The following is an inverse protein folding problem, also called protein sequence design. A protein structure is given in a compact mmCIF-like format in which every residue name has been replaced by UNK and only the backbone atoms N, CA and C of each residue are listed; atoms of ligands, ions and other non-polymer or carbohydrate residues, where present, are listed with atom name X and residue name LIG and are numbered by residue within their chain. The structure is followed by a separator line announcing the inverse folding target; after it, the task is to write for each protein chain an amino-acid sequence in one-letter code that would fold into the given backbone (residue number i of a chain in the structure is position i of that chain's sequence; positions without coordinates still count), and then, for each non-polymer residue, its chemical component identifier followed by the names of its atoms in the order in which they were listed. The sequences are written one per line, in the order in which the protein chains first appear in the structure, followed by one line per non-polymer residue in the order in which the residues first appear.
data_IF_219206240504
#
_entry.id   IF_219206240504
#
_cell.length_a   1.000
_cell.length_b   1.000
_cell.length_c   1.000
_cell.angle_alpha   90.00
_cell.angle_beta   90.00
_cell.angle_gamma   90.00
#
_symmetry.space_group_name_H-M   'P 1'
#
loop_
_entity.id
_entity.type
_entity.pdbx_description
1 polymer ?
#
# COMPACT_ATOMS: atom_id res chain seq x y z
N UNK A 1 8.99 -37.04 -37.79
CA UNK A 1 8.98 -37.45 -36.19
C UNK A 1 8.71 -36.24 -35.45
N UNK A 2 7.30 -36.45 -34.90
CA UNK A 2 6.77 -35.48 -34.04
C UNK A 2 7.64 -36.05 -32.66
N UNK A 3 8.22 -35.40 -31.92
CA UNK A 3 8.52 -36.02 -30.63
C UNK A 3 7.54 -35.71 -30.11
N UNK A 4 6.84 -36.11 -29.30
CA UNK A 4 5.61 -35.92 -28.16
C UNK A 4 6.49 -35.23 -26.93
N UNK A 5 5.70 -34.18 -26.69
CA UNK A 5 5.95 -33.13 -25.91
C UNK A 5 5.86 -33.57 -24.40
N UNK A 6 7.10 -33.77 -24.04
CA UNK A 6 7.28 -34.04 -22.46
C UNK A 6 6.24 -33.21 -21.42
N UNK A 7 5.08 -33.67 -20.72
CA UNK A 7 3.83 -33.13 -20.15
C UNK A 7 4.16 -33.47 -18.84
N UNK A 8 4.57 -33.17 -17.67
CA UNK A 8 4.24 -33.16 -16.47
C UNK A 8 3.10 -32.49 -15.77
N UNK A 9 3.32 -32.97 -14.34
CA UNK A 9 2.23 -32.59 -13.34
C UNK A 9 2.61 -30.99 -12.64
N UNK A 10 1.62 -30.35 -12.52
CA UNK A 10 2.26 -29.15 -11.67
C UNK A 10 2.42 -29.48 -10.44
N UNK A 11 2.73 -28.35 -9.08
CA UNK A 11 3.31 -28.82 -8.12
C UNK A 11 4.15 -27.55 -8.06
N UNK A 12 5.08 -27.83 -6.80
CA UNK A 12 5.97 -26.85 -6.41
C UNK A 12 7.12 -26.86 -7.61
N UNK A 13 7.42 -25.89 -7.99
CA UNK A 13 8.55 -25.27 -8.70
C UNK A 13 10.16 -26.36 -8.81
N UNK A 14 10.72 -26.74 -7.53
CA UNK A 14 11.44 -27.41 -7.31
C UNK A 14 11.50 -28.81 -7.63
N UNK A 15 10.02 -29.36 -7.89
CA UNK A 15 9.60 -30.79 -7.90
C UNK A 15 9.40 -30.76 -9.59
N UNK A 16 9.35 -30.08 -10.48
CA UNK A 16 9.61 -30.22 -12.03
C UNK A 16 10.45 -30.66 -12.14
N UNK A 17 10.51 -31.74 -13.49
CA UNK A 17 11.45 -32.37 -14.26
C UNK A 17 12.15 -31.19 -15.06
N UNK A 18 13.47 -31.52 -15.37
CA UNK A 18 14.07 -30.90 -16.11
C UNK A 18 13.84 -30.91 -17.60
N UNK A 19 13.16 -31.93 -18.07
CA UNK A 19 12.45 -32.29 -19.54
C UNK A 19 11.24 -31.61 -19.98
N UNK A 20 10.97 -30.98 -18.46
CA UNK A 20 9.54 -30.39 -18.90
C UNK A 20 9.06 -29.52 -20.09
N UNK A 21 8.00 -29.77 -20.63
CA UNK A 21 7.58 -28.62 -21.87
C UNK A 21 6.46 -27.96 -21.34
N UNK A 22 5.79 -29.10 -21.30
CA UNK A 22 3.87 -29.00 -20.95
C UNK A 22 3.64 -29.02 -19.29
N UNK A 23 3.61 -28.12 -18.30
CA UNK A 23 2.86 -28.23 -17.27
C UNK A 23 1.25 -28.42 -17.34
N UNK A 24 0.58 -29.57 -16.84
CA UNK A 24 -0.59 -30.11 -16.62
C UNK A 24 -1.07 -30.29 -15.22
N UNK A 25 -2.67 -30.56 -15.15
CA UNK A 25 -3.83 -30.85 -14.36
C UNK A 25 -3.90 -29.98 -12.66
N UNK A 26 -1.92 -29.42 -12.42
CA UNK A 26 -1.90 -28.72 -11.29
C UNK A 26 -1.39 -27.81 -11.28
N UNK A 27 -1.50 -26.29 -10.74
CA UNK A 27 -1.12 -25.30 -11.02
C UNK A 27 0.34 -25.26 -10.40
N UNK A 28 1.26 -24.37 -11.21
CA UNK A 28 2.90 -24.10 -10.54
C UNK A 28 2.74 -23.60 -9.83
N UNK A 29 3.70 -24.10 -8.51
CA UNK A 29 3.76 -23.24 -7.11
C UNK A 29 5.29 -22.47 -6.80
N UNK A 30 5.37 -21.12 -6.72
CA UNK A 30 6.21 -20.94 -5.65
C UNK A 30 5.67 -20.38 -4.56
N UNK A 31 6.07 -21.26 -3.39
CA UNK A 31 5.98 -20.59 -2.00
C UNK A 31 7.34 -20.18 -1.20
N UNK A 32 7.08 -19.27 -0.14
CA UNK A 32 7.82 -18.61 0.59
C UNK A 32 9.31 -18.51 0.01
N UNK A 33 10.41 -18.67 0.63
CA UNK A 33 11.95 -18.66 0.65
C UNK A 33 12.30 -19.74 -0.98
N UNK A 34 12.76 -19.18 -1.49
CA UNK A 34 12.99 -20.34 -2.57
C UNK A 34 14.77 -20.39 -2.47
N UNK A 35 15.08 -21.55 -1.69
CA UNK A 35 16.70 -21.60 -1.68
C UNK A 35 17.33 -22.44 -2.55
N UNK A 36 17.09 -22.37 -3.97
CA UNK A 36 17.49 -22.60 -5.12
C UNK A 36 17.08 -22.75 -6.05
N UNK A 37 16.72 -21.28 -6.43
CA UNK A 37 16.59 -20.39 -7.38
C UNK A 37 17.26 -20.86 -8.95
N UNK A 38 18.67 -21.62 -9.01
CA UNK A 38 19.53 -21.64 -10.18
C UNK A 38 19.02 -23.03 -10.78
N UNK A 39 18.89 -24.16 -9.69
CA UNK A 39 18.11 -24.98 -9.98
C UNK A 39 16.32 -25.08 -10.52
N UNK A 40 15.83 -24.52 -9.81
CA UNK A 40 14.32 -23.80 -10.43
C UNK A 40 14.35 -23.77 -11.91
N UNK A 41 15.36 -22.83 -12.05
CA UNK A 41 15.56 -21.73 -13.20
C UNK A 41 15.62 -23.25 -14.85
N UNK A 42 16.81 -23.90 -13.53
CA UNK A 42 17.47 -24.87 -15.31
C UNK A 42 16.41 -25.77 -15.42
N UNK A 43 15.31 -26.54 -14.20
CA UNK A 43 14.27 -27.27 -14.54
C UNK A 43 13.16 -26.22 -15.64
N UNK A 44 12.68 -24.99 -15.22
CA UNK A 44 11.98 -24.48 -16.02
C UNK A 44 12.35 -24.19 -17.29
N UNK A 45 13.45 -23.94 -17.92
CA UNK A 45 14.25 -23.51 -18.73
C UNK A 45 13.40 -24.32 -20.27
N UNK A 46 12.76 -25.11 -20.08
CA UNK A 46 12.13 -25.61 -21.45
C UNK A 46 10.56 -25.69 -21.05
N UNK A 47 10.09 -25.57 -20.55
CA UNK A 47 8.63 -25.13 -20.13
C UNK A 47 8.14 -23.75 -21.09
N UNK A 48 7.37 -24.42 -21.74
CA UNK A 48 6.88 -23.53 -22.71
C UNK A 48 5.10 -23.26 -22.63
N UNK A 49 4.28 -24.17 -21.87
CA UNK A 49 2.82 -24.00 -21.74
C UNK A 49 2.38 -24.64 -19.85
N UNK A 50 1.85 -23.59 -19.76
CA UNK A 50 1.27 -24.14 -18.32
C UNK A 50 -0.37 -24.42 -18.45
N UNK A 51 -1.28 -25.32 -18.30
CA UNK A 51 -2.41 -25.64 -18.75
C UNK A 51 -3.38 -25.48 -17.18
N UNK A 52 -2.70 -24.97 -16.21
CA UNK A 52 -3.43 -25.04 -14.75
C UNK A 52 -2.90 -24.07 -14.33
N UNK A 53 -2.57 -22.78 -14.80
CA UNK A 53 -1.86 -21.17 -14.17
C UNK A 53 -0.61 -21.69 -13.09
N UNK A 54 -0.28 -20.69 -12.96
CA UNK A 54 0.56 -20.30 -11.94
C UNK A 54 0.32 -19.73 -10.39
N UNK A 55 0.91 -19.93 -9.26
CA UNK A 55 0.35 -19.37 -8.29
C UNK A 55 2.14 -19.04 -7.36
N UNK A 56 2.26 -17.48 -6.80
CA UNK A 56 3.55 -17.17 -6.11
C UNK A 56 2.86 -16.56 -5.56
N UNK A 57 3.13 -17.17 -3.74
CA UNK A 57 3.20 -16.67 -2.59
C UNK A 57 3.78 -16.41 -1.56
N UNK A 58 3.92 -15.64 -1.10
CA UNK A 58 4.38 -15.07 -0.02
C UNK A 58 6.46 -15.52 -0.10
N UNK A 59 6.66 -15.00 -1.07
CA UNK A 59 7.95 -14.94 -1.40
C UNK A 59 8.17 -13.71 -1.19
N UNK A 60 9.65 -13.97 -1.30
CA UNK A 60 10.51 -12.32 -0.72
C UNK A 60 11.14 -11.73 -2.31
N UNK A 61 11.10 -12.51 -3.57
CA UNK A 61 11.77 -11.92 -4.65
C UNK A 61 11.47 -10.74 -5.02
N UNK A 62 12.67 -9.96 -5.18
CA UNK A 62 12.21 -8.70 -5.99
C UNK A 62 11.65 -8.68 -7.77
N UNK A 63 12.09 -9.90 -8.23
CA UNK A 63 11.51 -9.67 -10.10
C UNK A 63 11.67 -11.13 -9.93
N UNK A 64 10.29 -11.57 -9.94
CA UNK A 64 9.94 -12.97 -10.48
C UNK A 64 10.27 -13.11 -12.13
N UNK A 65 11.09 -13.91 -12.72
CA UNK A 65 11.89 -13.94 -14.07
C UNK A 65 11.96 -15.59 -14.39
N UNK A 66 11.37 -16.31 -13.52
CA UNK A 66 11.44 -17.90 -13.48
C UNK A 66 10.76 -18.61 -14.49
N UNK A 67 9.90 -17.48 -15.29
CA UNK A 67 9.33 -18.05 -16.55
C UNK A 67 9.17 -16.99 -17.43
N UNK A 68 10.28 -16.89 -17.68
CA UNK A 68 10.66 -15.91 -18.75
C UNK A 68 10.53 -16.41 -20.24
N UNK A 69 10.80 -17.15 -20.02
CA UNK A 69 10.54 -18.51 -21.71
C UNK A 69 9.13 -19.33 -22.06
N UNK A 70 8.15 -18.87 -20.88
CA UNK A 70 6.62 -19.51 -20.94
C UNK A 70 5.83 -18.65 -22.21
N UNK A 71 5.20 -19.29 -22.79
CA UNK A 71 4.54 -18.82 -23.94
C UNK A 71 3.57 -18.80 -23.64
N UNK A 72 2.51 -19.54 -23.08
CA UNK A 72 1.05 -19.85 -22.84
C UNK A 72 0.69 -20.08 -21.83
N UNK A 73 0.06 -19.65 -20.84
CA UNK A 73 -0.58 -19.88 -19.31
C UNK A 73 -1.99 -19.61 -19.20
N UNK A 74 -3.21 -20.95 -18.97
CA UNK A 74 -4.00 -21.12 -19.18
C UNK A 74 -4.47 -21.75 -17.90
N UNK A 75 -5.66 -21.30 -17.28
CA UNK A 75 -6.32 -21.97 -16.57
C UNK A 75 -7.84 -21.69 -16.48
N UNK A 76 -8.14 -22.93 -16.79
CA UNK A 76 -10.13 -22.83 -17.33
C UNK A 76 -10.66 -23.28 -15.96
N UNK A 77 -9.98 -23.19 -14.69
CA UNK A 77 -10.59 -23.37 -13.24
C UNK A 77 -10.20 -22.38 -12.53
N UNK A 78 -9.66 -21.33 -12.87
CA UNK A 78 -9.19 -20.15 -11.93
C UNK A 78 -8.64 -19.16 -12.99
N UNK A 79 -7.86 -18.31 -11.81
CA UNK A 79 -7.19 -17.13 -12.19
C UNK A 79 -5.32 -18.27 -12.97
N UNK A 80 -5.25 -17.40 -14.22
CA UNK A 80 -3.70 -18.01 -15.38
C UNK A 80 -2.62 -17.59 -13.92
N UNK A 81 -2.63 -16.13 -13.76
CA UNK A 81 -1.19 -15.94 -12.58
C UNK A 81 -1.87 -15.53 -11.24
N UNK A 82 -1.69 -15.63 -10.26
CA UNK A 82 -2.12 -15.33 -8.99
C UNK A 82 -0.74 -14.85 -7.97
N UNK A 83 -0.46 -13.91 -7.78
CA UNK A 83 0.22 -12.83 -6.81
C UNK A 83 -0.35 -12.73 -5.56
N UNK A 84 0.04 -13.94 -4.25
CA UNK A 84 -0.17 -13.59 -3.15
C UNK A 84 0.81 -12.91 -2.03
N UNK A 85 0.65 -11.89 -1.11
CA UNK A 85 1.31 -12.09 0.03
C UNK A 85 2.81 -11.51 -0.38
N UNK A 86 3.09 -11.46 -1.34
CA UNK A 86 4.92 -11.26 -1.92
C UNK A 86 5.59 -9.52 -1.47
N UNK A 87 6.54 -9.67 -0.30
CA UNK A 87 6.48 -8.63 0.11
C UNK A 87 7.53 -7.89 -0.34
N UNK A 88 8.25 -8.33 -1.55
CA UNK A 88 9.30 -7.44 -1.88
C UNK A 88 9.54 -6.96 -3.40
N UNK A 89 8.40 -8.06 -4.27
CA UNK A 89 7.56 -8.41 -5.95
C UNK A 89 7.70 -6.38 -6.58
N UNK A 90 8.75 -6.55 -7.09
CA UNK A 90 8.99 -5.38 -8.22
C UNK A 90 8.29 -5.14 -9.32
N UNK A 91 8.95 -6.99 -9.96
CA UNK A 91 9.00 -6.82 -11.14
C UNK A 91 8.46 -7.84 -11.64
N UNK A 92 7.64 -8.26 -12.74
CA UNK A 92 7.13 -9.40 -13.23
C UNK A 92 7.69 -10.02 -14.83
N UNK A 93 8.38 -10.65 -15.22
CA UNK A 93 9.13 -10.77 -16.62
C UNK A 93 9.02 -11.88 -16.40
N UNK A 94 7.82 -11.50 -17.64
CA UNK A 94 7.33 -12.93 -18.61
C UNK A 94 7.55 -12.61 -20.21
N UNK A 95 8.78 -12.29 -20.69
CA UNK A 95 9.16 -11.74 -22.65
C UNK A 95 8.48 -12.56 -23.63
N UNK A 96 8.25 -13.72 -23.40
CA UNK A 96 7.89 -14.75 -24.29
C UNK A 96 6.70 -15.03 -24.20
N UNK A 97 5.62 -14.40 -23.27
CA UNK A 97 4.81 -14.97 -22.96
C UNK A 97 3.40 -13.93 -23.99
N UNK A 98 2.43 -14.69 -24.67
CA UNK A 98 1.84 -14.15 -25.98
C UNK A 98 0.22 -14.74 -25.33
N UNK A 99 -0.17 -16.04 -24.08
CA UNK A 99 -1.08 -16.02 -24.14
C UNK A 99 -1.21 -16.21 -22.73
N UNK A 100 -1.98 -15.60 -22.11
CA UNK A 100 -2.94 -15.24 -21.20
C UNK A 100 -3.93 -15.41 -20.40
N UNK A 101 -4.19 -16.45 -20.50
CA UNK A 101 -6.10 -16.57 -20.74
C UNK A 101 -6.98 -17.14 -19.07
N UNK A 102 -7.59 -17.05 -18.33
CA UNK A 102 -8.22 -17.43 -17.05
C UNK A 102 -9.56 -17.69 -17.25
N UNK A 103 -10.43 -18.12 -16.26
CA UNK A 103 -11.44 -18.57 -15.81
C UNK A 103 -12.85 -17.11 -16.19
N UNK A 104 -12.48 -16.15 -15.15
CA UNK A 104 -13.28 -14.92 -15.36
C UNK A 104 -12.09 -13.86 -15.49
N UNK A 105 -11.20 -14.02 -14.42
CA UNK A 105 -10.24 -13.33 -14.64
C UNK A 105 -8.90 -13.61 -14.77
N UNK A 106 -8.03 -13.19 -15.64
CA UNK A 106 -7.08 -13.65 -15.69
C UNK A 106 -5.97 -13.75 -14.32
N UNK A 107 -5.53 -12.52 -13.88
CA UNK A 107 -4.42 -12.23 -12.69
C UNK A 107 -5.16 -11.79 -11.78
N UNK A 108 -4.44 -12.72 -10.30
CA UNK A 108 -4.67 -12.22 -9.10
C UNK A 108 -3.96 -11.72 -8.64
N UNK A 109 -4.39 -10.87 -7.81
CA UNK A 109 -3.19 -9.70 -6.49
C UNK A 109 -3.90 -9.49 -5.44
N UNK A 110 -3.44 -10.34 -4.53
CA UNK A 110 -4.07 -10.44 -3.14
C UNK A 110 -2.98 -9.74 -2.43
N UNK A 111 -3.27 -8.73 -1.85
CA UNK A 111 -2.04 -8.11 -0.73
C UNK A 111 -0.95 -8.28 -0.98
N UNK A 112 -0.22 -8.15 -2.03
CA UNK A 112 0.63 -8.06 -3.01
C UNK A 112 1.27 -6.62 -3.42
N UNK A 113 3.05 -6.64 -2.90
CA UNK A 113 3.63 -5.55 -2.88
C UNK A 113 3.39 -5.04 -4.32
N UNK A 114 3.15 -5.73 -5.64
CA UNK A 114 3.81 -5.38 -7.18
C UNK A 114 2.46 -4.68 -7.34
N UNK A 115 1.62 -4.57 -6.89
CA UNK A 115 -0.08 -3.57 -6.80
C UNK A 115 0.75 -2.00 -6.55
N UNK A 116 1.45 -1.67 -5.27
CA UNK A 116 1.71 -0.69 -4.89
C UNK A 116 3.16 0.16 -5.28
N UNK A 117 3.84 -1.21 -5.97
CA UNK A 117 5.21 -0.64 -7.32
C UNK A 117 4.68 -0.08 -8.60
N UNK A 118 3.58 -0.85 -9.30
CA UNK A 118 3.24 -0.21 -10.46
C UNK A 118 2.08 1.44 -10.15
N UNK A 119 1.98 2.00 -9.33
CA UNK A 119 1.77 3.25 -8.83
C UNK A 119 2.94 4.08 -8.95
N UNK A 120 4.11 3.52 -8.36
CA UNK A 120 5.61 4.49 -8.04
C UNK A 120 6.32 4.35 -9.03
N UNK A 121 6.28 3.49 -9.81
CA UNK A 121 7.75 2.33 -10.70
C UNK A 121 6.86 2.32 -11.92
N UNK A 122 8.14 3.32 -13.02
CA UNK A 122 7.54 3.20 -14.76
C UNK A 122 7.79 1.59 -15.36
N UNK A 123 8.83 0.97 -14.35
CA UNK A 123 9.40 -0.37 -14.96
C UNK A 123 7.99 -1.55 -14.32
N UNK A 124 7.46 -1.37 -13.30
CA UNK A 124 6.42 -2.52 -12.84
C UNK A 124 5.04 -2.24 -13.34
N UNK A 125 5.16 -0.69 -13.89
CA UNK A 125 3.71 0.22 -14.66
C UNK A 125 3.65 -0.72 -16.14
N UNK A 126 5.14 -0.78 -16.30
CA UNK A 126 5.35 -1.33 -18.07
C UNK A 126 5.22 -2.80 -17.94
N UNK A 127 5.53 -4.00 -16.56
CA UNK A 127 5.25 -5.21 -16.67
C UNK A 127 3.73 -5.38 -16.72
N UNK A 128 3.31 -4.51 -15.67
CA UNK A 128 1.58 -4.84 -15.83
C UNK A 128 1.25 -4.67 -17.01
N UNK A 129 1.06 -3.52 -17.86
CA UNK A 129 0.39 -3.30 -19.33
C UNK A 129 1.18 -4.02 -20.37
N UNK A 130 2.23 -4.94 -19.87
CA UNK A 130 2.00 -5.92 -20.68
C UNK A 130 1.82 -7.36 -20.50
N UNK A 131 1.19 -7.59 -19.18
CA UNK A 131 0.39 -8.74 -19.17
C UNK A 131 -0.68 -8.62 -19.24
N UNK A 132 -1.42 -7.42 -19.19
CA UNK A 132 -2.86 -6.71 -19.98
C UNK A 132 -3.18 -6.68 -21.21
N UNK A 133 -2.00 -6.37 -22.15
CA UNK A 133 -1.60 -6.59 -23.19
C UNK A 133 -2.29 -7.89 -24.13
N UNK A 134 -1.85 -8.85 -23.37
CA UNK A 134 -1.22 -10.24 -23.53
C UNK A 134 -2.67 -10.99 -23.09
N UNK A 135 -3.46 -11.03 -22.23
CA UNK A 135 -4.50 -10.87 -22.16
C UNK A 135 -5.40 -10.76 -22.55
N UNK A 136 -5.59 -9.59 -23.37
CA UNK A 136 -6.59 -8.78 -24.03
C UNK A 136 -6.51 -9.23 -25.47
N UNK A 137 -5.49 -9.96 -25.52
CA UNK A 137 -4.84 -10.56 -26.91
C UNK A 137 -5.31 -12.06 -27.20
N UNK A 138 -5.47 -12.60 -25.76
CA UNK A 138 -6.32 -13.97 -25.91
C UNK A 138 -7.46 -13.67 -26.07
N UNK A 139 -8.35 -12.89 -25.66
CA UNK A 139 -9.60 -12.98 -25.74
C UNK A 139 -10.57 -12.10 -26.88
N UNK A 140 -9.05 -11.50 -27.85
CA UNK A 140 -9.76 -11.04 -28.73
C UNK A 140 -11.48 -11.45 -29.69
N UNK A 141 -11.84 -12.31 -29.18
CA UNK A 141 -12.55 -13.16 -30.20
C UNK A 141 -14.14 -13.29 -29.68
N UNK A 142 -14.18 -12.68 -28.12
CA UNK A 142 -15.19 -12.55 -27.22
C UNK A 142 -15.88 -11.53 -27.17
N UNK A 143 -17.05 -11.42 -27.33
CA UNK A 143 -18.19 -10.53 -27.49
C UNK A 143 -18.09 -9.65 -25.87
N UNK A 144 -17.40 -10.25 -24.85
CA UNK A 144 -17.26 -9.50 -23.73
C UNK A 144 -15.98 -10.31 -23.01
N UNK A 145 -15.07 -9.73 -23.15
CA UNK A 145 -13.82 -10.13 -22.28
C UNK A 145 -14.28 -10.34 -20.94
N UNK A 146 -13.43 -11.60 -20.53
CA UNK A 146 -13.04 -11.37 -19.02
C UNK A 146 -12.03 -9.90 -18.15
N UNK A 147 -12.42 -9.85 -17.11
CA UNK A 147 -11.85 -8.95 -16.58
C UNK A 147 -10.00 -9.47 -16.11
N UNK A 148 -9.22 -8.59 -16.85
CA UNK A 148 -8.12 -9.15 -17.52
C UNK A 148 -7.34 -8.88 -15.52
N UNK A 149 -7.76 -8.30 -14.83
CA UNK A 149 -7.36 -8.31 -13.23
C UNK A 149 -8.20 -8.27 -11.88
N UNK A 150 -7.80 -8.95 -11.15
CA UNK A 150 -8.83 -8.96 -10.03
C UNK A 150 -7.30 -8.25 -8.94
N UNK A 151 -7.82 -6.93 -8.28
CA UNK A 151 -7.00 -7.08 -6.85
C UNK A 151 -7.55 -6.94 -5.73
N UNK A 152 -6.96 -7.54 -4.44
CA UNK A 152 -7.66 -7.77 -3.39
C UNK A 152 -6.43 -7.64 -2.33
N UNK A 153 -6.90 -5.83 -2.27
CA UNK A 153 -6.17 -5.13 -1.20
C UNK A 153 -6.54 -5.35 0.38
N UNK A 154 -5.96 -6.11 1.41
CA UNK A 154 -6.38 -5.83 2.61
C UNK A 154 -6.73 -4.33 3.01
N UNK A 155 -7.77 -3.79 3.60
CA UNK A 155 -8.36 -2.75 3.98
C UNK A 155 -7.22 -2.05 4.54
N UNK A 156 -6.77 -1.12 3.59
CA UNK A 156 -5.15 -0.33 4.31
C UNK A 156 -5.75 0.30 5.36
N UNK A 157 -5.30 -0.53 6.47
CA UNK A 157 -5.58 -0.29 8.06
C UNK A 157 -5.91 1.18 8.05
N UNK A 158 -7.51 1.58 8.62
CA UNK A 158 -7.76 2.71 8.85
C UNK A 158 -6.02 3.81 9.66
N UNK A 159 -5.73 4.78 8.92
CA UNK A 159 -4.96 5.39 9.33
C UNK A 159 -4.51 4.61 11.13
N UNK A 160 -3.19 3.52 11.12
CA UNK A 160 -3.16 3.03 12.53
C UNK A 160 -3.03 4.11 13.48
N UNK A 161 -2.54 3.37 14.73
CA UNK A 161 -2.85 4.55 16.25
C UNK A 161 -1.70 5.20 16.28
N UNK A 162 -0.91 5.45 15.71
CA UNK A 162 0.22 6.75 15.29
C UNK A 162 -0.60 7.99 14.75
N UNK A 163 -1.58 7.89 13.74
CA UNK A 163 -2.51 8.99 13.24
C UNK A 163 -3.54 9.70 14.56
N UNK A 164 -4.06 8.70 15.03
CA UNK A 164 -4.89 8.79 15.96
C UNK A 164 -3.92 9.66 17.17
N UNK A 165 -2.98 9.19 17.62
CA UNK A 165 -1.76 9.40 18.51
C UNK A 165 -1.41 11.49 18.61
N UNK A 166 -1.16 11.41 16.72
CA UNK A 166 -0.66 12.68 16.43
C UNK A 166 -1.98 13.70 16.19
N UNK A 167 -3.01 13.22 16.18
CA UNK A 167 -4.39 13.86 16.43
C UNK A 167 -4.66 14.43 17.81
N UNK A 168 -4.04 13.27 18.37
CA UNK A 168 -4.23 13.90 19.96
C UNK A 168 -3.57 14.60 20.55
N UNK A 169 -2.16 14.30 20.04
CA UNK A 169 -0.94 15.42 20.30
C UNK A 169 -1.08 16.64 20.09
N UNK A 170 -1.53 16.78 18.66
CA UNK A 170 -1.84 18.33 18.25
C UNK A 170 -2.86 18.63 19.10
N UNK A 171 -3.90 18.54 19.30
CA UNK A 171 -5.02 18.74 20.09
C UNK A 171 -4.76 19.27 21.63
N UNK A 172 -3.94 18.59 22.30
CA UNK A 172 -2.88 18.69 23.47
C UNK A 172 -2.24 20.27 23.75
N UNK A 173 -1.43 20.01 22.64
CA UNK A 173 -0.26 21.35 22.16
C UNK A 173 -1.29 22.47 22.26
N UNK A 174 -2.53 22.64 21.44
CA UNK A 174 -3.49 23.98 21.14
C UNK A 174 -3.91 24.21 22.32
N UNK A 175 -4.30 23.51 23.24
CA UNK A 175 -4.48 23.36 24.46
C UNK A 175 -3.93 23.98 25.67
N UNK A 176 -3.00 23.80 25.59
CA UNK A 176 -1.29 24.43 26.14
C UNK A 176 -0.78 25.75 26.13
N UNK A 177 -0.81 26.00 24.48
CA UNK A 177 -0.42 27.21 23.77
C UNK A 177 -2.00 28.14 23.94
N UNK A 178 -3.43 27.61 24.48
CA UNK A 178 -3.92 28.88 24.38
C UNK A 178 -4.27 28.91 26.04
N UNK A 179 -3.81 27.94 26.75
CA UNK A 179 -3.49 28.19 28.37
C UNK A 179 -2.63 29.37 28.73
N UNK A 180 -1.07 28.99 28.13
CA UNK A 180 0.10 30.08 28.41
C UNK A 180 -0.40 31.43 27.66
N UNK A 181 -0.86 31.56 26.46
CA UNK A 181 -1.77 32.92 25.90
C UNK A 181 -2.21 33.44 27.01
N UNK A 182 -3.65 32.89 27.85
CA UNK A 182 -4.56 33.70 28.56
C UNK A 182 -3.77 33.93 29.83
N UNK A 183 -2.83 33.49 30.74
CA UNK A 183 -1.87 33.45 31.68
C UNK A 183 -1.09 34.86 31.54
N UNK A 184 -0.16 35.01 29.92
CA UNK A 184 0.31 36.15 29.80
C UNK A 184 -0.55 37.00 29.30
N UNK A 185 -1.99 37.44 28.73
CA UNK A 185 -2.68 38.37 28.75
C UNK A 185 -3.44 38.44 30.13
N UNK A 186 -3.53 37.28 30.92
CA UNK A 186 -3.49 37.93 32.13
C UNK A 186 -2.38 39.02 33.01
N UNK A 187 -1.44 38.06 33.13
CA UNK A 187 -0.22 38.78 33.48
C UNK A 187 0.16 40.02 32.98
N UNK A 188 0.26 40.42 32.21
CA UNK A 188 0.53 42.33 31.48
C UNK A 188 -0.49 42.79 31.72
N UNK A 189 -2.13 42.33 32.08
CA UNK A 189 -3.18 43.36 32.83
C UNK A 189 -2.78 43.44 34.21
N UNK A 190 -2.47 42.36 35.09
CA UNK A 190 -1.82 42.73 36.53
C UNK A 190 -0.57 43.74 36.59
N UNK A 191 0.34 43.73 35.11
CA UNK A 191 1.34 44.55 36.12
C UNK A 191 0.85 46.03 35.40
N UNK A 192 -0.13 46.27 34.28
CA UNK A 192 -0.63 47.52 33.69
C UNK A 192 -1.31 48.04 35.20
N UNK A 193 -2.23 47.06 36.01
CA UNK A 193 -3.06 48.02 36.99
C UNK A 193 -2.29 48.54 38.27
N UNK A 194 -1.07 47.61 38.42
CA UNK A 194 -0.02 47.58 39.38
C UNK A 194 0.57 49.33 39.34
N UNK A 195 1.57 49.47 38.23
CA UNK A 195 2.01 50.40 37.92
C UNK A 195 0.99 52.22 37.84
N UNK A 196 -0.75 51.84 37.81
CA UNK A 196 -1.66 52.86 37.95
C UNK A 196 -1.41 53.07 39.46
N UNK A 197 -1.79 51.98 40.30
CA UNK A 197 -2.08 52.10 41.60
C UNK A 197 -1.12 52.58 42.63
N UNK A 198 0.46 52.83 42.34
CA UNK A 198 1.48 53.32 42.70
C UNK A 198 1.71 54.82 42.90
N UNK A 199 1.06 54.83 41.62
CA UNK A 199 1.23 56.71 40.85
C UNK A 199 -0.18 57.52 41.60
N UNK A 200 -1.28 56.65 42.23
CA UNK A 200 -2.50 57.53 43.06
C UNK A 200 -2.28 57.47 44.17
N UNK A 201 -1.47 56.69 44.20
CA UNK A 201 -1.10 57.00 46.35
C UNK A 201 -0.42 58.22 46.80
N UNK A 202 0.32 58.86 45.86
CA UNK A 202 1.43 59.71 45.97
C UNK A 202 0.20 61.47 46.10
N UNK A 203 -0.92 61.16 46.01
CA UNK A 203 -1.67 62.47 45.62
C UNK A 203 -2.71 62.79 46.33
N UNK A 204 -2.88 61.72 47.48
CA UNK A 204 -4.30 61.70 48.16
C UNK A 204 -4.09 62.01 49.73
N UNK A 205 -2.42 62.48 50.16
CA UNK A 205 -2.23 62.73 51.20
C UNK A 205 -1.66 64.32 51.36
N UNK A 206 -2.02 65.39 50.50
CA UNK A 206 -1.90 66.63 50.27
C UNK A 206 -3.59 67.26 50.68
N UNK A 207 -4.72 66.52 50.49
CA UNK A 207 -5.80 67.34 49.99
C UNK A 207 -6.99 67.42 51.30
N UNK A 208 -6.76 66.92 52.43
CA UNK A 208 -7.44 66.31 53.37
C UNK A 208 -7.27 67.35 54.88
N UNK A 209 -7.05 68.81 54.62
CA UNK A 209 -7.72 69.92 55.43
C UNK A 209 -8.15 70.87 54.79
N UNK A 210 -9.50 70.99 54.81
CA UNK A 210 -10.29 72.35 55.00
C UNK A 210 -11.64 71.74 54.42
N UNK A 211 -12.76 72.47 55.58
CA UNK A 211 -14.23 72.88 55.29
C UNK A 211 -14.99 71.34 55.63
N UNK A 212 -15.69 71.13 56.39
CA UNK A 212 -16.48 72.35 57.84
C UNK A 212 -17.36 72.53 56.79
N UNK A 213 -18.40 73.02 57.75
CA UNK A 213 -20.13 73.34 57.09
C UNK A 213 -20.87 73.03 56.25
N UNK A 214 -21.88 72.76 56.32
CA UNK A 214 -23.23 73.27 57.75
C UNK A 214 -24.61 72.68 56.09
N UNK A 215 -25.41 72.15 56.78
CA UNK A 215 -26.33 72.39 57.55
C UNK A 215 -27.28 72.26 55.94
N UNK A 216 -28.56 71.52 55.91
CA UNK A 216 -29.90 71.65 56.22
C UNK A 216 -30.88 72.75 55.39
N UNK A 217 -31.71 71.99 54.46
CA UNK A 217 -33.15 72.37 54.93
C UNK A 217 -33.84 71.66 53.24
N UNK A 218 -34.36 70.75 53.94
CA UNK A 218 -35.82 70.75 52.62
C UNK A 218 -36.98 71.78 52.93
N UNK A 219 -37.52 71.59 51.02
CA UNK A 219 -38.30 72.22 50.82
C UNK A 219 -39.07 73.86 51.28
#
# INVERSE_FOLDING_TARGET
MTSKEKRCIGGYASGIEDICVVIEKTKLSFHGELEDLDSIRQKLQNVRRIESGVEVVGTNMAVFDLLDRVEEIWNPDGYALEFRNNKKLNRIRMNELRVLDGKQEDVLFENDHFIEEVHENSDSLSDFLHLESVARASHKNEECSPEFVKIITSEASEYGWDLYALIVLCAVLAVIVTVQTFYLLKGKGKNRKNKMRSKGRKKHKKARGKSERSEKDEE
#
